data_IF_935809425404
#
_entry.id   IF_935809425404
#
_cell.length_a   1.000
_cell.length_b   1.000
_cell.length_c   1.000
_cell.angle_alpha   90.00
_cell.angle_beta   90.00
_cell.angle_gamma   90.00
#
_symmetry.space_group_name_H-M   'P 1'
#
loop_
_entity.id
_entity.type
_entity.pdbx_description
1 polymer ?
#
# COMPACT_ATOMS: atom_id res chain seq x y z
N UNK A 1 -4.82 -10.01 -9.45
CA UNK A 1 -3.62 -10.27 -10.69
C UNK A 1 -3.92 -10.44 -11.85
N UNK A 2 -3.41 -9.00 -12.91
CA UNK A 2 -3.99 -9.14 -14.32
C UNK A 2 -2.94 -9.71 -15.03
N UNK A 3 -2.06 -10.38 -14.30
CA UNK A 3 -0.72 -10.25 -15.22
C UNK A 3 0.63 -9.95 -15.58
N UNK A 4 0.08 -8.57 -15.35
CA UNK A 4 1.11 -7.63 -15.95
C UNK A 4 1.92 -6.86 -14.88
N UNK A 5 1.58 -6.82 -13.58
CA UNK A 5 1.52 -6.01 -12.51
C UNK A 5 2.72 -7.30 -11.42
N UNK A 6 3.34 -7.21 -10.56
CA UNK A 6 3.68 -7.86 -9.55
C UNK A 6 4.07 -6.88 -8.03
N UNK A 7 3.67 -7.66 -6.98
CA UNK A 7 3.38 -6.85 -6.02
C UNK A 7 4.52 -6.91 -4.70
N UNK A 8 5.13 -6.25 -4.35
CA UNK A 8 6.24 -6.89 -3.28
C UNK A 8 5.75 -5.93 -2.21
N UNK A 9 5.76 -6.89 -1.21
CA UNK A 9 6.34 -5.91 0.59
C UNK A 9 7.44 -6.00 0.92
N UNK A 10 8.72 -5.24 1.24
CA UNK A 10 9.87 -4.77 1.94
C UNK A 10 9.74 -4.80 3.12
N UNK A 11 10.90 -5.06 3.89
CA UNK A 11 11.39 -4.65 5.19
C UNK A 11 11.46 -3.49 5.80
N UNK A 12 11.80 -2.75 4.38
CA UNK A 12 12.10 -1.26 4.69
C UNK A 12 10.91 -0.74 5.09
N UNK A 13 9.73 -1.29 5.13
CA UNK A 13 8.11 -0.87 5.13
C UNK A 13 7.43 -0.32 3.80
N UNK A 14 8.40 -0.42 2.70
CA UNK A 14 7.47 0.31 0.73
C UNK A 14 6.83 -1.63 0.43
N UNK A 15 5.94 -1.12 -0.15
CA UNK A 15 5.39 -2.26 -0.87
C UNK A 15 5.91 -1.10 -2.42
N UNK A 16 6.60 -2.51 -3.01
CA UNK A 16 6.59 -2.14 -5.07
C UNK A 16 5.75 -2.66 -5.63
N UNK A 17 5.57 -2.01 -6.82
CA UNK A 17 4.77 -2.52 -8.07
C UNK A 17 5.90 -2.74 -9.32
N UNK A 18 6.01 -3.93 -9.50
CA UNK A 18 7.01 -3.97 -11.25
C UNK A 18 6.07 -4.50 -12.03
N UNK A 19 6.58 -3.72 -13.34
CA UNK A 19 6.24 -4.58 -14.66
C UNK A 19 6.90 -5.85 -14.98
N UNK A 20 5.76 -6.82 -15.33
CA UNK A 20 6.76 -8.22 -15.45
C UNK A 20 7.67 -8.54 -16.46
N UNK A 21 7.08 -7.77 -17.51
CA UNK A 21 8.13 -7.56 -18.88
C UNK A 21 9.31 -7.12 -18.89
N UNK A 22 9.12 -5.84 -18.49
CA UNK A 22 10.34 -4.92 -18.50
C UNK A 22 11.34 -5.23 -17.42
N UNK A 23 11.11 -5.75 -15.97
CA UNK A 23 11.63 -5.88 -14.53
C UNK A 23 11.51 -4.57 -13.77
N UNK A 24 11.16 -3.24 -14.38
CA UNK A 24 11.22 -1.82 -13.76
C UNK A 24 9.98 -2.14 -12.70
N UNK A 25 10.31 -0.98 -11.48
CA UNK A 25 10.05 -0.72 -10.57
C UNK A 25 9.23 0.39 -11.12
N UNK A 26 7.93 0.28 -11.56
CA UNK A 26 7.05 1.27 -11.56
C UNK A 26 6.50 2.51 -10.44
N UNK A 27 5.66 1.69 -9.43
CA UNK A 27 5.63 2.53 -8.37
C UNK A 27 6.35 1.92 -6.94
N UNK A 28 6.94 2.98 -5.77
CA UNK A 28 7.38 2.34 -4.69
C UNK A 28 6.00 3.11 -3.83
N UNK A 29 5.17 2.53 -3.28
CA UNK A 29 4.04 2.47 -2.35
C UNK A 29 4.59 2.44 -0.76
N UNK A 30 4.56 4.02 -0.15
CA UNK A 30 5.07 4.46 1.11
C UNK A 30 3.92 4.82 1.69
N UNK A 31 4.38 4.39 3.15
CA UNK A 31 3.02 5.13 4.95
C UNK A 31 3.11 4.65 5.30
N UNK A 32 2.97 2.70 5.02
CA UNK A 32 2.97 1.98 6.21
C UNK A 32 4.29 2.58 7.41
N UNK A 33 4.19 2.19 8.75
CA UNK A 33 4.80 3.00 10.08
C UNK A 33 5.35 1.22 9.76
N UNK A 34 5.05 0.22 10.24
CA UNK A 34 5.90 -0.93 10.53
C UNK A 34 5.25 -2.17 9.44
N UNK A 35 6.11 -3.30 9.04
CA UNK A 35 6.32 -4.39 8.21
C UNK A 35 5.06 -4.78 8.52
N UNK A 36 4.32 -5.12 6.36
CA UNK A 36 3.37 -5.39 5.71
C UNK A 36 3.43 -6.88 6.47
N UNK A 37 1.89 -6.90 6.86
CA UNK A 37 1.52 -8.56 7.64
C UNK A 37 0.98 -9.30 6.50
N UNK A 38 0.21 -8.46 5.49
CA UNK A 38 -1.00 -9.32 4.23
C UNK A 38 -0.95 -8.16 3.26
N UNK A 39 -1.43 -8.72 2.17
CA UNK A 39 -1.38 -7.81 0.92
C UNK A 39 -2.70 -8.96 -0.07
N UNK A 40 -3.44 -7.88 -0.62
CA UNK A 40 -4.45 -8.52 -1.15
C UNK A 40 -4.64 -7.66 -3.06
N UNK A 41 -4.40 -8.30 -3.98
CA UNK A 41 -4.83 -7.49 -5.31
C UNK A 41 -5.90 -7.58 -6.20
N UNK A 42 -6.67 -7.01 -6.14
CA UNK A 42 -7.32 -7.28 -6.89
C UNK A 42 -7.87 -6.10 -7.84
N UNK A 43 -7.71 -6.45 -9.33
CA UNK A 43 -7.69 -5.87 -10.25
C UNK A 43 -6.48 -4.94 -9.99
N UNK A 44 -6.77 -3.40 -9.99
CA UNK A 44 -5.94 -2.32 -9.68
C UNK A 44 -5.63 -2.00 -8.35
N UNK A 45 -6.36 -2.79 -7.89
CA UNK A 45 -6.51 -2.30 -6.05
C UNK A 45 -5.95 -3.29 -5.38
N UNK A 46 -4.44 -2.71 -4.50
CA UNK A 46 -4.14 -3.21 -3.80
C UNK A 46 -4.78 -3.10 -2.14
N UNK A 47 -4.53 -3.68 -1.16
CA UNK A 47 -5.07 -3.49 -0.09
C UNK A 47 -3.95 -4.21 0.90
N UNK A 48 -3.27 -2.99 1.61
CA UNK A 48 -2.33 -4.00 1.99
C UNK A 48 -2.41 -3.50 3.97
N UNK A 49 -2.03 -4.52 4.78
CA UNK A 49 -2.41 -4.38 6.32
C UNK A 49 -0.66 -4.84 6.74
N UNK A 50 -0.77 -4.02 7.90
CA UNK A 50 0.73 -4.58 8.65
C UNK A 50 0.47 -4.01 9.71
N UNK A 51 1.92 -4.54 10.78
CA UNK A 51 1.56 -4.56 12.42
C UNK A 51 1.52 -3.39 13.35
N UNK A 52 0.92 -2.35 12.47
CA UNK A 52 0.63 -1.01 13.57
C UNK A 52 -0.93 -1.41 13.34
N UNK A 53 -1.59 -2.11 12.39
CA UNK A 53 -2.82 -2.06 13.02
C UNK A 53 -3.74 -0.98 11.86
N UNK A 54 -3.18 -0.85 10.96
CA UNK A 54 -3.21 0.21 9.57
C UNK A 54 -3.38 -1.01 8.44
N UNK A 55 -4.45 -0.08 7.49
CA UNK A 55 -5.13 -1.12 6.18
C UNK A 55 -4.64 -0.14 5.05
N UNK A 56 -4.28 -0.07 4.28
CA UNK A 56 -3.62 1.10 3.28
C UNK A 56 -4.66 0.47 1.98
N UNK A 57 -5.17 1.23 0.95
CA UNK A 57 -5.54 1.10 -0.35
C UNK A 57 -5.14 1.87 -0.96
N UNK A 58 -4.73 1.33 -1.97
CA UNK A 58 -3.50 1.83 -3.34
C UNK A 58 -4.01 1.81 -4.46
N UNK A 59 -4.16 2.27 -5.39
CA UNK A 59 -4.54 2.19 -7.09
C UNK A 59 -3.04 2.05 -7.72
N UNK A 60 -2.53 0.48 -7.93
CA UNK A 60 -1.21 0.26 -8.38
C UNK A 60 -0.92 0.95 -9.38
N UNK A 61 -1.62 1.40 -10.51
CA UNK A 61 -1.52 2.11 -12.09
C UNK A 61 -0.76 3.02 -11.86
N UNK A 62 -1.82 4.11 -10.77
CA UNK A 62 -1.25 5.72 -10.47
C UNK A 62 -0.08 5.75 -9.33
N UNK A 63 -0.11 4.72 -8.47
CA UNK A 63 0.78 4.32 -7.16
C UNK A 63 0.32 5.55 -6.15
N UNK A 64 -1.00 5.88 -6.48
CA UNK A 64 -1.82 6.61 -4.86
C UNK A 64 -2.26 5.34 -3.91
N UNK A 65 -2.34 6.14 -2.88
CA UNK A 65 -2.70 5.80 -1.71
C UNK A 65 -4.21 6.42 -1.32
N UNK A 66 -5.36 5.65 -1.88
CA UNK A 66 -6.55 6.08 -1.81
C UNK A 66 -7.31 6.35 -0.54
N UNK A 67 -6.91 4.89 0.44
CA UNK A 67 -7.51 5.50 2.01
C UNK A 67 -6.61 4.50 2.47
N UNK A 68 -6.45 5.12 3.80
CA UNK A 68 -5.83 4.72 4.92
C UNK A 68 -7.10 4.48 6.28
N UNK A 69 -7.11 3.27 6.59
CA UNK A 69 -8.05 2.69 7.50
C UNK A 69 -7.45 2.41 9.29
N UNK A 70 -7.51 3.04 9.66
CA UNK A 70 -7.08 2.51 10.95
C UNK A 70 -8.24 2.02 11.64
N UNK A 71 -7.75 0.37 12.55
CA UNK A 71 -8.34 0.21 13.32
C UNK A 71 -8.57 1.24 14.87
N UNK A 72 -9.35 1.01 15.36
CA UNK A 72 -9.94 2.06 16.90
C UNK A 72 -8.88 1.07 18.03
N UNK A 73 -7.52 1.06 17.69
CA UNK A 73 -6.81 0.84 18.72
C UNK A 73 -7.67 1.44 19.64
N UNK A 74 -8.05 1.31 21.15
CA UNK A 74 -8.69 1.78 22.32
C UNK A 74 -7.46 2.96 22.78
N UNK A 75 -8.02 4.06 22.52
CA UNK A 75 -6.90 5.13 23.18
C UNK A 75 -7.36 6.45 21.79
N UNK A 76 -8.27 7.25 22.24
CA UNK A 76 -8.85 8.29 21.47
C UNK A 76 -7.42 9.07 20.38
N UNK A 77 -7.58 9.47 18.92
CA UNK A 77 -7.45 10.65 18.38
C UNK A 77 -6.74 10.52 16.83
N UNK A 78 -7.07 10.37 15.99
CA UNK A 78 -6.57 11.06 14.93
C UNK A 78 -7.01 10.40 13.62
N UNK A 79 -8.05 10.91 12.91
CA UNK A 79 -7.96 10.73 11.37
C UNK A 79 -7.07 11.45 10.84
N UNK A 80 -5.78 11.25 9.72
CA UNK A 80 -5.13 12.26 9.13
C UNK A 80 -5.07 11.77 7.95
N UNK A 81 -6.07 12.54 7.25
CA UNK A 81 -6.66 12.28 4.88
C UNK A 81 -5.02 12.31 4.41
N UNK A 82 -5.02 11.62 3.57
CA UNK A 82 -3.96 12.07 2.46
C UNK A 82 -3.40 12.89 2.24
N UNK A 83 -2.06 13.26 2.68
CA UNK A 83 -1.46 14.57 1.64
C UNK A 83 -1.38 14.14 0.78
N UNK A 84 -1.78 14.57 -0.72
CA UNK A 84 -1.46 14.85 -2.00
C UNK A 84 -0.92 15.92 -2.21
N UNK A 85 1.13 15.31 -2.20
CA UNK A 85 1.84 16.41 -2.83
C UNK A 85 1.40 16.21 -4.52
N UNK A 86 1.73 18.03 -5.22
CA UNK A 86 1.56 18.21 -6.08
C UNK A 86 2.97 17.89 -7.40
#
# INVERSE_FOLDING_TARGET
FDGIHIVSGSLDTSIRVWDVESGNCLHTLMGHQSLTSGMELRDNILVSGNADSTVKIWDIKTGQCLQTLQGESGGTGGVKGAQSSS
#
